data_IF_985765899149
#
_entry.id   IF_985765899149
#
_cell.length_a   1.000
_cell.length_b   1.000
_cell.length_c   1.000
_cell.angle_alpha   90.00
_cell.angle_beta   90.00
_cell.angle_gamma   90.00
#
_symmetry.space_group_name_H-M   'P 1'
#
loop_
_entity.id
_entity.type
_entity.pdbx_description
1 polymer ?
#
# COMPACT_ATOMS: atom_id res chain seq x y z
N UNK A 1 31.45 -17.95 -7.34
CA UNK A 1 30.58 -18.07 -8.12
C UNK A 1 29.94 -17.04 -8.63
N UNK A 2 29.03 -17.44 -9.99
CA UNK A 2 28.46 -16.06 -10.95
C UNK A 2 27.31 -15.60 -9.72
N UNK A 3 26.60 -14.31 -9.45
CA UNK A 3 25.54 -14.04 -8.73
C UNK A 3 24.04 -14.23 -9.66
N UNK A 4 23.41 -14.44 -8.82
CA UNK A 4 21.86 -15.04 -9.36
C UNK A 4 21.29 -13.79 -9.74
N UNK A 5 21.17 -13.70 -10.96
CA UNK A 5 20.61 -12.50 -11.51
C UNK A 5 18.52 -12.54 -11.69
N UNK A 6 18.36 -11.44 -10.95
CA UNK A 6 16.48 -11.40 -10.76
C UNK A 6 16.31 -9.89 -11.15
N UNK A 7 15.63 -9.95 -11.99
CA UNK A 7 14.36 -8.41 -12.03
C UNK A 7 13.38 -8.00 -10.76
N UNK A 8 13.48 -6.88 -10.31
CA UNK A 8 12.83 -5.97 -9.62
C UNK A 8 12.19 -5.49 -9.95
N UNK A 9 10.99 -5.37 -10.07
CA UNK A 9 9.51 -4.03 -9.84
C UNK A 9 9.66 -3.37 -8.71
N UNK A 10 9.31 -2.40 -8.63
CA UNK A 10 8.74 -1.25 -7.70
C UNK A 10 8.60 -0.17 -8.14
N UNK A 11 8.01 0.51 -7.34
CA UNK A 11 8.45 2.34 -7.74
C UNK A 11 9.75 2.78 -7.39
N UNK A 12 10.34 3.82 -7.90
CA UNK A 12 11.38 5.26 -7.61
C UNK A 12 11.37 5.99 -6.50
N UNK A 13 11.61 4.82 -5.32
CA UNK A 13 11.61 5.05 -3.67
C UNK A 13 12.62 5.91 -3.10
N UNK A 14 12.87 6.71 -2.63
CA UNK A 14 14.47 6.94 -2.06
C UNK A 14 14.84 6.01 -0.98
N UNK A 15 13.88 4.61 -0.35
CA UNK A 15 14.80 3.67 0.38
C UNK A 15 14.57 2.53 -0.18
N UNK A 16 14.58 2.92 -1.82
CA UNK A 16 14.92 1.29 -2.76
C UNK A 16 16.55 2.43 -3.37
N UNK A 17 16.28 3.13 -3.62
CA UNK A 17 17.64 4.02 -4.28
C UNK A 17 19.14 3.66 -4.17
N UNK A 18 19.74 3.88 -2.98
CA UNK A 18 20.70 2.98 -3.04
C UNK A 18 21.28 1.62 -3.51
N UNK A 19 20.44 0.57 -3.41
CA UNK A 19 19.83 -0.68 -4.51
C UNK A 19 20.12 -0.09 -6.04
N UNK A 20 19.32 0.73 -5.93
CA UNK A 20 19.49 0.77 -7.69
C UNK A 20 20.51 1.65 -7.75
N UNK A 21 21.02 2.45 -7.09
CA UNK A 21 22.69 2.82 -7.68
C UNK A 21 23.59 1.94 -7.20
N UNK A 22 23.77 0.68 -6.50
CA UNK A 22 24.86 -0.20 -6.17
C UNK A 22 25.14 0.25 -5.06
N UNK A 23 24.72 1.39 -4.47
CA UNK A 23 25.60 1.70 -3.39
C UNK A 23 25.42 0.42 -1.81
N UNK A 24 24.25 -0.27 -2.18
CA UNK A 24 23.63 -1.51 -1.27
C UNK A 24 23.59 -2.55 -2.51
N UNK A 25 24.47 -3.56 -2.21
CA UNK A 25 24.28 -4.63 -2.76
C UNK A 25 24.13 -5.70 -1.57
N UNK A 26 22.76 -6.53 -2.59
CA UNK A 26 22.63 -7.79 -2.13
C UNK A 26 23.10 -9.19 -2.44
N UNK A 27 23.50 -9.82 -1.13
CA UNK A 27 24.54 -10.54 -0.87
C UNK A 27 23.98 -11.87 -2.06
N UNK A 28 25.34 -12.35 -2.89
CA UNK A 28 25.05 -13.72 -3.98
C UNK A 28 23.82 -13.12 -4.99
N UNK A 29 23.37 -12.10 -5.45
CA UNK A 29 22.24 -11.69 -6.25
C UNK A 29 22.89 -10.12 -7.07
N UNK A 30 22.51 -10.25 -8.31
CA UNK A 30 22.40 -9.22 -9.37
C UNK A 30 21.18 -8.61 -9.96
N UNK A 31 20.90 -7.49 -9.11
CA UNK A 31 19.81 -6.90 -9.38
C UNK A 31 19.07 -6.05 -9.99
N UNK A 32 17.83 -6.43 -11.19
CA UNK A 32 18.03 -5.57 -12.44
C UNK A 32 16.98 -4.58 -11.79
N UNK A 33 16.54 -3.60 -11.33
CA UNK A 33 15.47 -2.72 -11.60
C UNK A 33 14.92 -2.10 -12.83
N UNK A 34 13.44 -2.49 -12.39
CA UNK A 34 12.26 -1.90 -13.37
C UNK A 34 11.60 -0.90 -12.68
N UNK A 35 11.67 0.60 -12.74
CA UNK A 35 10.93 1.75 -11.94
C UNK A 35 10.66 2.51 -12.87
N UNK A 36 10.48 2.13 -14.36
CA UNK A 36 9.86 3.27 -15.11
C UNK A 36 8.86 2.88 -15.38
N UNK A 37 7.79 1.88 -14.40
CA UNK A 37 6.35 1.87 -14.71
C UNK A 37 5.32 2.02 -13.60
N UNK A 38 4.10 2.89 -13.83
CA UNK A 38 3.32 2.76 -12.95
C UNK A 38 2.75 1.87 -12.11
N UNK A 39 2.15 2.01 -10.89
CA UNK A 39 1.53 0.60 -9.93
C UNK A 39 0.43 0.23 -11.14
N UNK A 40 -0.41 0.76 -11.82
CA UNK A 40 -1.12 0.00 -12.36
C UNK A 40 -0.72 -0.80 -13.50
N UNK A 41 0.38 -0.38 -14.11
CA UNK A 41 0.92 -1.34 -15.31
C UNK A 41 1.65 -2.44 -14.07
N UNK A 42 2.56 -2.22 -13.49
CA UNK A 42 3.35 -3.36 -12.57
C UNK A 42 2.31 -4.45 -11.93
N UNK A 43 1.61 -4.21 -11.47
CA UNK A 43 0.16 -4.64 -10.62
C UNK A 43 -0.49 -5.66 -11.86
N UNK A 44 -0.59 -5.05 -12.69
CA UNK A 44 -1.62 -6.05 -13.83
C UNK A 44 -0.53 -6.97 -14.93
N UNK A 45 0.55 -6.89 -14.80
CA UNK A 45 1.79 -7.92 -15.27
C UNK A 45 2.11 -8.97 -14.48
N UNK A 46 2.33 -7.92 -13.34
CA UNK A 46 2.75 -9.47 -12.40
C UNK A 46 1.18 -10.14 -12.08
N UNK A 47 -0.06 -9.71 -11.66
CA UNK A 47 -1.34 -10.76 -11.67
C UNK A 47 -1.78 -11.48 -12.19
N UNK A 48 -1.28 -11.04 -13.73
CA UNK A 48 -1.62 -11.93 -14.92
C UNK A 48 -0.28 -13.11 -15.12
N UNK A 49 0.80 -12.89 -15.65
CA UNK A 49 1.80 -13.61 -16.18
C UNK A 49 2.99 -13.25 -15.23
N UNK A 50 3.16 -13.07 -14.02
CA UNK A 50 4.47 -13.26 -13.17
C UNK A 50 5.32 -13.27 -13.59
N UNK A 51 5.43 -11.66 -14.42
CA UNK A 51 6.18 -11.18 -15.03
C UNK A 51 8.23 -11.17 -14.44
N UNK A 52 7.85 -10.91 -13.27
CA UNK A 52 9.15 -10.33 -12.42
C UNK A 52 9.23 -11.11 -11.79
N UNK A 53 10.58 -11.28 -11.04
CA UNK A 53 11.42 -12.18 -9.97
C UNK A 53 10.88 -12.23 -9.10
N UNK A 54 11.29 -10.35 -8.55
CA UNK A 54 10.54 -9.93 -7.41
C UNK A 54 9.92 -8.20 -7.71
N UNK A 55 8.70 -8.10 -7.17
CA UNK A 55 7.87 -7.39 -7.69
C UNK A 55 6.79 -6.50 -6.37
N UNK A 56 7.22 -5.17 -5.87
CA UNK A 56 6.20 -4.76 -5.10
C UNK A 56 4.68 -4.60 -5.87
N UNK A 57 4.52 -5.47 -4.80
CA UNK A 57 2.57 -5.78 -5.08
C UNK A 57 1.70 -5.17 -4.61
N UNK A 58 0.14 -4.93 -4.77
CA UNK A 58 -0.80 -4.65 -3.75
C UNK A 58 -1.02 -5.54 -3.20
N UNK A 59 -1.23 -5.15 -1.71
CA UNK A 59 -1.39 -6.25 -0.72
C UNK A 59 -2.75 -7.12 -0.60
N UNK A 60 -3.76 -6.50 -1.28
CA UNK A 60 -4.94 -7.05 -1.38
C UNK A 60 -4.69 -8.06 -2.53
N UNK A 61 -4.10 -7.79 -3.56
CA UNK A 61 -4.24 -8.39 -5.01
C UNK A 61 -3.35 -9.89 -4.38
N UNK A 62 -2.05 -9.58 -3.58
CA UNK A 62 -1.60 -10.55 -3.44
C UNK A 62 -2.04 -11.73 -2.25
N UNK A 63 -2.60 -11.42 -1.48
CA UNK A 63 -4.03 -12.04 -0.99
C UNK A 63 -5.17 -12.99 -1.85
N UNK A 64 -5.22 -12.30 -2.66
CA UNK A 64 -6.46 -12.89 -4.01
C UNK A 64 -5.66 -13.97 -5.04
N UNK A 65 -4.15 -13.77 -5.21
CA UNK A 65 -3.47 -14.46 -5.85
C UNK A 65 -3.35 -15.97 -5.26
N UNK A 66 -3.01 -15.58 -3.78
CA UNK A 66 -2.16 -16.27 -2.79
C UNK A 66 -3.82 -17.78 -2.90
N UNK A 67 -5.04 -16.48 -2.58
CA UNK A 67 -6.23 -17.45 -2.08
C UNK A 67 -6.51 -18.42 -3.32
N UNK A 68 -6.07 -17.98 -5.11
CA UNK A 68 -6.54 -18.86 -5.84
C UNK A 68 -5.40 -19.81 -6.24
N UNK A 69 -4.44 -19.55 -5.88
CA UNK A 69 -3.61 -20.82 -5.61
C UNK A 69 -2.08 -20.71 -6.30
N UNK A 70 -1.95 -19.37 -6.91
CA UNK A 70 -1.23 -19.11 -7.51
C UNK A 70 0.49 -19.18 -7.15
N UNK A 71 1.39 -19.64 -7.48
CA UNK A 71 2.72 -19.99 -6.65
C UNK A 71 3.88 -18.62 -6.23
N UNK A 72 3.03 -17.84 -5.77
CA UNK A 72 4.00 -16.30 -5.51
C UNK A 72 4.27 -17.06 -3.73
N UNK A 73 5.29 -16.03 -3.10
CA UNK A 73 5.01 -15.53 -2.02
C UNK A 73 5.70 -14.01 -1.77
N UNK A 74 5.48 -13.84 -0.49
CA UNK A 74 6.10 -12.30 -0.03
C UNK A 74 7.30 -12.37 0.85
N UNK A 75 8.59 -11.51 0.87
CA UNK A 75 9.34 -11.21 1.49
C UNK A 75 8.40 -9.89 2.35
N UNK A 76 9.02 -10.04 3.95
CA UNK A 76 8.52 -9.07 4.69
C UNK A 76 8.94 -7.57 4.85
N UNK A 77 9.12 -7.07 3.50
CA UNK A 77 9.59 -5.67 2.96
C UNK A 77 8.13 -4.71 2.59
N UNK A 78 8.13 -3.88 3.02
CA UNK A 78 6.85 -2.83 2.76
C UNK A 78 7.25 -1.43 2.19
N UNK A 79 7.54 -1.64 0.59
CA UNK A 79 8.05 -0.56 0.47
C UNK A 79 7.08 0.84 -0.19
N UNK A 80 5.43 0.45 0.70
CA UNK A 80 4.57 1.38 0.53
C UNK A 80 3.48 1.79 1.68
N UNK A 81 3.69 2.42 2.51
CA UNK A 81 2.75 2.41 3.51
C UNK A 81 2.61 4.22 3.61
N UNK A 82 1.10 4.43 3.36
CA UNK A 82 0.57 5.18 3.76
C UNK A 82 -0.98 5.66 3.97
N UNK A 83 -1.43 6.79 4.73
CA UNK A 83 -2.46 6.77 5.26
C UNK A 83 -3.95 6.83 4.45
N UNK A 84 -4.92 7.10 4.36
CA UNK A 84 -5.65 6.93 3.12
C UNK A 84 -6.81 8.18 3.67
N UNK A 85 -7.38 8.81 5.04
CA UNK A 85 -8.07 9.48 5.05
C UNK A 85 -8.30 10.55 4.28
N UNK A 86 -7.33 11.09 3.92
CA UNK A 86 -7.39 12.60 3.36
C UNK A 86 -7.43 12.29 1.39
N UNK A 87 -7.69 10.88 1.82
CA UNK A 87 -8.31 10.33 0.02
C UNK A 87 -9.83 9.86 -0.12
N UNK A 88 -10.67 10.12 0.55
CA UNK A 88 -12.48 10.59 0.85
C UNK A 88 -12.36 11.78 0.23
N UNK A 89 -12.79 12.09 -1.06
CA UNK A 89 -13.15 13.18 -1.25
C UNK A 89 -15.00 13.38 -1.94
N UNK A 90 -15.44 14.21 -1.41
CA UNK A 90 -16.72 14.84 -1.56
C UNK A 90 -17.24 16.14 -2.21
N UNK A 91 -18.27 15.88 -3.21
CA UNK A 91 -18.90 17.30 -3.40
C UNK A 91 -19.24 18.27 -2.93
N UNK A 92 -19.24 19.01 -2.53
CA UNK A 92 -19.39 20.15 -1.19
C UNK A 92 -20.72 20.60 -1.13
N UNK A 93 -21.79 20.16 -2.17
CA UNK A 93 -23.25 20.52 -2.20
C UNK A 93 -23.98 18.97 -1.75
N UNK A 94 -23.57 17.87 -1.58
CA UNK A 94 -24.04 16.63 -1.74
C UNK A 94 -24.78 16.53 -0.64
N UNK A 95 -24.26 17.02 0.69
CA UNK A 95 -24.99 17.30 2.35
C UNK A 95 -23.75 16.11 2.84
N UNK A 96 -23.10 15.38 2.49
CA UNK A 96 -22.00 14.35 2.81
C UNK A 96 -21.23 15.22 4.07
N UNK A 97 -21.44 15.02 5.43
CA UNK A 97 -20.67 15.42 6.24
C UNK A 97 -20.03 14.08 7.44
N UNK A 98 -19.95 13.31 7.17
CA UNK A 98 -19.17 12.01 8.29
C UNK A 98 -19.56 10.86 6.92
N UNK A 99 -18.92 9.67 7.31
CA UNK A 99 -18.83 8.57 6.42
C UNK A 99 -19.97 7.82 6.49
N UNK A 100 -20.65 7.80 7.49
CA UNK A 100 -22.31 7.76 7.32
C UNK A 100 -23.24 7.56 7.01
N UNK A 101 -23.20 8.85 5.92
CA UNK A 101 -23.91 9.73 5.70
C UNK A 101 -24.27 8.88 3.83
N UNK A 102 -22.97 8.04 3.62
CA UNK A 102 -22.65 7.77 2.11
C UNK A 102 -23.33 6.78 2.29
N UNK A 103 -23.89 5.87 3.37
CA UNK A 103 -24.88 4.72 3.31
C UNK A 103 -26.11 4.56 1.90
N UNK A 104 -26.29 3.69 1.73
CA UNK A 104 -27.25 4.00 0.70
C UNK A 104 -26.48 4.68 -0.99
N UNK A 105 -25.65 5.26 -0.81
CA UNK A 105 -25.43 6.52 -1.91
C UNK A 105 -24.31 5.81 -2.69
N UNK A 106 -23.94 6.09 -4.48
CA UNK A 106 -22.81 6.17 -5.03
C UNK A 106 -21.51 6.80 -5.05
N UNK A 107 -20.58 5.64 -4.95
CA UNK A 107 -19.05 5.68 -4.99
C UNK A 107 -18.13 5.46 -5.22
N UNK A 108 -17.24 6.72 -6.56
CA UNK A 108 -16.38 6.67 -7.16
C UNK A 108 -15.42 6.02 -6.52
N UNK A 109 -14.76 4.75 -7.35
CA UNK A 109 -12.97 4.51 -7.42
C UNK A 109 -12.55 4.29 -8.14
N UNK A 110 -11.17 3.91 -9.03
CA UNK A 110 -10.77 3.80 -9.52
C UNK A 110 -11.08 2.45 -10.37
N UNK A 111 -11.00 1.70 -9.17
CA UNK A 111 -11.27 0.40 -9.66
C UNK A 111 -11.43 -0.24 -8.09
N UNK A 112 -12.31 -1.18 -7.78
CA UNK A 112 -12.83 -2.20 -6.09
C UNK A 112 -11.40 -2.11 -5.22
N UNK A 113 -10.59 -2.96 -6.16
CA UNK A 113 -9.49 -3.54 -5.36
C UNK A 113 -7.64 -3.29 -5.00
N UNK A 114 -7.96 -1.46 -5.17
CA UNK A 114 -7.08 -0.69 -4.43
C UNK A 114 -6.60 -0.99 -2.93
N UNK A 115 -5.36 -1.39 -2.49
CA UNK A 115 -5.35 -1.24 -0.86
C UNK A 115 -5.68 0.23 -0.56
N UNK A 116 -5.80 1.20 -0.99
CA UNK A 116 -5.74 2.32 -0.21
C UNK A 116 -7.41 2.36 -0.11
N UNK A 117 -8.42 2.02 -1.20
CA UNK A 117 -9.72 1.38 -1.12
C UNK A 117 -10.15 0.60 -0.03
N UNK A 118 -9.32 -0.30 -0.30
CA UNK A 118 -9.72 -1.79 0.78
C UNK A 118 -9.55 -1.28 2.22
N UNK A 119 -8.39 -0.58 2.54
CA UNK A 119 -7.73 0.03 3.84
C UNK A 119 -9.32 0.69 4.23
N UNK A 120 -9.04 1.84 3.08
CA UNK A 120 -10.56 2.92 3.84
C UNK A 120 -11.71 2.19 3.67
N UNK A 121 -12.60 1.57 3.11
CA UNK A 121 -13.89 0.85 3.24
C UNK A 121 -13.57 0.06 4.76
N UNK A 122 -12.43 -0.90 4.69
CA UNK A 122 -12.31 -1.27 5.96
C UNK A 122 -12.86 -0.48 7.82
N UNK A 123 -11.58 0.57 7.33
CA UNK A 123 -11.63 1.78 7.98
C UNK A 123 -13.09 2.40 8.62
N UNK A 124 -13.55 3.15 7.54
CA UNK A 124 -14.57 3.61 7.70
C UNK A 124 -15.67 2.64 8.42
N UNK A 125 -15.96 1.38 7.64
CA UNK A 125 -16.94 0.39 8.25
C UNK A 125 -16.62 -0.35 10.04
N UNK A 126 -15.25 0.00 10.44
CA UNK A 126 -14.80 -0.10 11.50
C UNK A 126 -15.22 0.57 12.63
N UNK A 127 -15.20 2.12 11.96
CA UNK A 127 -14.83 3.12 12.93
C UNK A 127 -15.25 4.16 12.80
N UNK A 128 -16.32 4.01 11.76
CA UNK A 128 -17.42 5.31 11.20
C UNK A 128 -18.67 5.10 10.92
N UNK A 129 -19.25 4.03 10.78
CA UNK A 129 -20.86 3.50 10.78
C UNK A 129 -21.11 3.37 9.12
N UNK A 130 -19.89 3.33 8.46
CA UNK A 130 -20.00 3.09 6.76
C UNK A 130 -20.68 1.46 6.59
N UNK A 131 -21.49 1.36 6.35
CA UNK A 131 -21.76 -0.08 5.99
C UNK A 131 -21.01 -0.63 3.81
N UNK A 132 -20.29 -0.41 4.05
CA UNK A 132 -19.67 -0.91 2.95
C UNK A 132 -20.72 -1.58 1.72
N UNK A 133 -21.41 -2.22 1.60
CA UNK A 133 -22.61 -3.53 1.04
C UNK A 133 -23.85 -2.42 1.07
N UNK A 134 -23.87 -1.45 1.35
CA UNK A 134 -25.17 -0.55 1.15
C UNK A 134 -24.77 0.10 -0.06
N UNK A 135 -23.70 0.59 -0.28
CA UNK A 135 -23.53 1.51 -0.92
C UNK A 135 -23.17 0.87 -2.44
N UNK A 136 -22.83 1.76 -3.38
CA UNK A 136 -22.95 1.13 -4.80
C UNK A 136 -21.49 1.57 -5.29
N UNK A 137 -21.03 0.69 -5.76
CA UNK A 137 -19.55 1.13 -5.96
C UNK A 137 -18.95 1.28 -7.54
N UNK A 138 -19.38 2.16 -8.20
CA UNK A 138 -19.32 3.15 -9.09
C UNK A 138 -17.24 3.38 -10.09
N UNK A 139 -17.24 2.37 -10.82
CA UNK A 139 -15.50 1.99 -11.11
C UNK A 139 -15.55 2.40 -12.22
N UNK A 140 -14.15 2.85 -12.98
CA UNK A 140 -13.42 3.42 -14.08
C UNK A 140 -12.96 2.07 -15.21
N UNK A 141 -12.75 0.66 -14.10
CA UNK A 141 -11.98 -0.12 -14.97
C UNK A 141 -12.19 -1.26 -14.28
N UNK A 142 -11.77 -2.52 -14.85
CA UNK A 142 -11.86 -3.90 -14.38
C UNK A 142 -10.77 -3.99 -13.62
N UNK A 143 -11.25 -5.14 -12.77
CA UNK A 143 -10.23 -5.49 -11.81
C UNK A 143 -8.54 -6.22 -12.01
N UNK A 144 -7.65 -6.01 -11.43
CA UNK A 144 -6.54 -6.43 -11.64
C UNK A 144 -6.38 -7.47 -11.50
N UNK A 145 -7.28 -8.33 -10.53
CA UNK A 145 -7.32 -10.00 -10.28
C UNK A 145 -8.43 -9.85 -10.28
N UNK A 146 -8.69 -11.66 -11.10
CA UNK A 146 -10.55 -11.62 -11.44
C UNK A 146 -10.73 -11.82 -9.92
N UNK A 147 -12.66 -11.61 -9.60
CA UNK A 147 -13.28 -12.16 -8.78
C UNK A 147 -14.28 -12.09 -8.79
N UNK A 148 -15.24 -13.17 -7.93
CA UNK A 148 -16.60 -13.35 -8.14
C UNK A 148 -17.00 -12.02 -7.04
N UNK A 149 -18.04 -11.40 -7.37
CA UNK A 149 -18.56 -10.05 -6.81
C UNK A 149 -19.63 -11.05 -5.36
N UNK A 150 -19.46 -10.96 -4.24
CA UNK A 150 -20.29 -11.22 -3.55
C UNK A 150 -21.71 -11.04 -3.39
N UNK A 151 -22.53 -11.95 -2.88
CA UNK A 151 -24.05 -11.28 -2.92
C UNK A 151 -24.02 -10.07 -1.95
N UNK A 152 -24.56 -9.45 -2.10
CA UNK A 152 -25.15 -8.38 -1.83
C UNK A 152 -23.93 -7.14 -1.71
N UNK A 153 -22.93 -7.11 -2.03
CA UNK A 153 -22.04 -6.42 -2.86
C UNK A 153 -22.32 -5.20 -4.72
N UNK A 154 -22.64 -4.35 -4.70
CA UNK A 154 -23.13 -4.00 -5.58
C UNK A 154 -21.61 -2.84 -6.16
N UNK A 155 -20.74 -3.64 -7.12
CA UNK A 155 -20.07 -2.73 -8.14
C UNK A 155 -20.36 -2.78 -9.73
N UNK A 156 -20.78 -1.33 -10.00
CA UNK A 156 -21.06 -0.73 -11.30
C UNK A 156 -19.62 -0.11 -12.35
N UNK A 157 -19.76 -0.91 -13.76
CA UNK A 157 -18.97 -0.03 -14.29
C UNK A 157 -19.73 1.16 -14.85
N UNK A 158 -18.62 2.34 -14.60
CA UNK A 158 -19.23 4.02 -14.92
C UNK A 158 -19.18 3.87 -16.79
N UNK A 159 -20.12 4.56 -17.01
CA UNK A 159 -20.57 4.38 -18.56
C UNK A 159 -20.53 5.71 -19.30
N UNK A 160 -20.37 6.44 -18.00
CA UNK A 160 -20.23 8.03 -18.62
C UNK A 160 -18.82 8.61 -19.23
N UNK A 161 -18.86 9.15 -20.22
CA UNK A 161 -17.44 9.41 -20.46
C UNK A 161 -16.68 10.46 -19.75
N UNK A 162 -16.94 11.30 -18.63
CA UNK A 162 -16.61 12.23 -17.81
C UNK A 162 -15.81 11.00 -16.74
N UNK A 163 -14.88 11.67 -16.24
CA UNK A 163 -13.65 11.09 -15.06
C UNK A 163 -14.52 11.05 -13.67
N UNK A 164 -14.29 9.98 -13.21
CA UNK A 164 -14.51 10.39 -11.60
C UNK A 164 -14.82 11.57 -10.75
N UNK A 165 -13.32 12.24 -11.29
CA UNK A 165 -13.21 13.39 -10.47
C UNK A 165 -14.00 14.67 -11.40
N UNK A 166 -14.46 14.51 -12.42
CA UNK A 166 -15.28 15.17 -12.55
C UNK A 166 -17.17 15.41 -12.90
N UNK A 167 -17.25 13.88 -12.47
CA UNK A 167 -18.80 13.32 -12.08
C UNK A 167 -18.98 13.80 -10.43
N UNK A 168 -17.57 13.87 -9.34
CA UNK A 168 -17.76 14.48 -8.23
C UNK A 168 -17.71 15.97 -8.43
N UNK A 169 -16.71 16.77 -9.18
CA UNK A 169 -17.18 17.97 -9.34
C UNK A 169 -18.86 18.93 -9.50
N UNK A 170 -19.09 17.93 -10.60
CA UNK A 170 -20.28 18.17 -11.29
C UNK A 170 -21.71 17.58 -10.11
N UNK A 171 -21.19 17.09 -9.45
CA UNK A 171 -22.60 16.23 -8.37
C UNK A 171 -23.37 15.00 -9.06
N UNK A 172 -22.66 14.14 -9.83
CA UNK A 172 -23.04 12.68 -10.35
C UNK A 172 -22.56 12.18 -9.33
N UNK A 173 -22.16 12.38 -8.64
CA UNK A 173 -21.89 11.02 -7.88
C UNK A 173 -21.23 12.21 -6.22
N UNK A 174 -21.80 11.48 -5.38
CA UNK A 174 -21.49 12.39 -3.96
C UNK A 174 -20.12 12.57 -3.79
N UNK A 175 -19.30 11.31 -3.34
CA UNK A 175 -18.61 11.21 -3.12
C UNK A 175 -17.68 10.14 -3.67
N UNK A 176 -16.14 9.94 -3.65
CA UNK A 176 -14.97 8.84 -4.14
C UNK A 176 -14.00 8.70 -3.11
N UNK A 177 -13.57 7.45 -3.11
CA UNK A 177 -12.49 6.87 -2.42
C UNK A 177 -11.08 6.41 -3.86
N UNK A 178 -10.16 7.40 -3.83
CA UNK A 178 -9.31 7.24 -4.63
C UNK A 178 -7.53 6.88 -3.97
N UNK A 179 -6.96 6.15 -4.93
CA UNK A 179 -5.05 6.24 -4.86
C UNK A 179 -4.86 7.85 -4.96
N UNK A 180 -5.35 8.30 -5.72
CA UNK A 180 -4.61 9.78 -6.33
C UNK A 180 -5.71 10.89 -5.70
N UNK A 181 -4.89 12.10 -6.08
CA UNK A 181 -6.03 13.56 -6.02
C UNK A 181 -6.85 13.31 -7.17
N UNK A 182 -8.33 14.02 -6.85
CA UNK A 182 -8.91 14.29 -8.31
C UNK A 182 -8.25 15.61 -9.09
N UNK A 183 -8.33 15.46 -10.24
CA UNK A 183 -7.64 16.54 -10.62
C UNK A 183 -8.52 17.68 -10.46
N UNK A 184 -9.79 17.83 -10.75
CA UNK A 184 -10.16 18.95 -10.44
C UNK A 184 -10.10 19.65 -9.20
N UNK A 185 -9.66 19.09 -8.26
CA UNK A 185 -9.27 19.47 -6.80
C UNK A 185 -7.87 19.56 -6.77
N UNK A 186 -6.95 19.37 -7.30
CA UNK A 186 -5.75 19.67 -7.75
C UNK A 186 -5.33 20.95 -8.35
N UNK A 187 -6.50 21.61 -9.23
CA UNK A 187 -6.47 22.62 -9.93
C UNK A 187 -7.56 23.58 -8.91
N UNK A 188 -7.99 22.84 -7.93
CA UNK A 188 -8.54 24.05 -6.49
C UNK A 188 -10.00 24.57 -6.47
N UNK A 189 -10.39 23.87 -7.76
CA UNK A 189 -12.07 23.29 -7.48
C UNK A 189 -12.61 23.33 -6.16
N UNK A 190 -13.69 24.33 -5.86
CA UNK A 190 -13.55 24.62 -4.89
C UNK A 190 -15.03 23.44 -4.31
N UNK A 191 -15.84 23.05 -5.19
CA UNK A 191 -16.93 22.15 -5.35
C UNK A 191 -16.23 20.66 -5.00
N UNK A 192 -15.15 20.51 -5.02
CA UNK A 192 -14.68 19.43 -4.31
C UNK A 192 -14.13 19.43 -2.43
N UNK A 193 -14.23 18.89 -1.72
CA UNK A 193 -13.37 19.06 -0.44
C UNK A 193 -13.31 17.77 -0.14
N UNK A 194 -12.09 17.21 0.75
CA UNK A 194 -11.62 15.82 1.00
C UNK A 194 -13.16 15.55 2.53
N UNK A 195 -13.30 14.57 2.96
CA UNK A 195 -14.21 14.57 3.88
C UNK A 195 -13.98 14.70 5.18
N UNK A 196 -12.51 14.57 5.49
CA UNK A 196 -11.99 14.85 6.69
C UNK A 196 -11.26 15.75 6.58
N UNK A 197 -11.60 17.12 7.32
CA UNK A 197 -10.90 18.67 6.65
C UNK A 197 -9.39 18.79 7.26
N UNK A 198 -9.43 18.06 8.28
CA UNK A 198 -8.53 17.76 9.34
C UNK A 198 -7.69 16.42 9.57
N UNK A 199 -7.68 15.95 8.26
CA UNK A 199 -6.70 14.32 8.12
C UNK A 199 -5.65 13.78 9.03
N UNK A 200 -4.70 14.62 8.53
CA UNK A 200 -3.97 14.64 9.47
C UNK A 200 -3.98 14.48 11.09
N UNK A 201 -4.54 14.41 11.46
CA UNK A 201 -5.04 14.64 13.22
C UNK A 201 -5.68 13.39 12.81
N UNK A 202 -6.91 13.06 12.42
CA UNK A 202 -7.45 11.73 12.24
C UNK A 202 -6.34 10.63 11.66
N UNK A 203 -5.51 11.10 11.38
CA UNK A 203 -4.46 10.08 11.03
C UNK A 203 -3.91 9.65 12.57
N UNK A 204 -3.26 10.76 13.02
CA UNK A 204 -2.41 10.37 14.05
C UNK A 204 -3.39 9.84 14.85
N UNK A 205 -5.33 10.28 15.26
CA UNK A 205 -5.96 9.83 16.21
C UNK A 205 -6.00 8.09 16.11
N UNK A 206 -6.12 7.60 14.82
CA UNK A 206 -5.91 6.32 14.54
C UNK A 206 -4.78 5.93 14.98
N UNK A 207 -3.40 5.92 14.22
CA UNK A 207 -2.41 5.55 14.82
C UNK A 207 -2.52 5.08 16.14
N UNK A 208 -3.05 6.42 17.07
CA UNK A 208 -2.48 6.53 18.34
C UNK A 208 -3.59 4.91 19.36
N UNK A 209 -4.74 5.05 18.51
CA UNK A 209 -5.95 4.14 18.72
C UNK A 209 -5.26 2.89 18.41
N UNK A 210 -4.86 2.66 17.38
CA UNK A 210 -4.43 1.33 16.54
C UNK A 210 -3.44 0.53 16.42
N UNK A 211 -1.96 1.81 16.62
CA UNK A 211 -0.72 1.32 16.17
C UNK A 211 -0.45 0.84 14.78
N UNK A 212 -1.29 0.97 13.86
CA UNK A 212 -1.78 1.07 12.47
C UNK A 212 -1.41 2.02 11.53
N UNK A 213 -0.04 2.34 11.28
CA UNK A 213 0.61 2.73 9.68
C UNK A 213 0.51 1.78 8.72
N UNK A 214 -0.93 2.14 7.89
CA UNK A 214 -1.42 1.25 6.92
C UNK A 214 -0.05 0.57 5.60
N UNK A 215 0.03 -0.88 5.57
CA UNK A 215 0.64 -1.14 4.79
C UNK A 215 0.02 -1.69 3.16
N UNK A 216 0.65 -0.55 2.05
CA UNK A 216 -0.31 -0.72 1.54
C UNK A 216 0.52 -1.91 0.63
N UNK A 217 1.71 -1.92 0.00
CA UNK A 217 2.23 -2.97 -0.88
C UNK A 217 3.21 -4.22 0.22
N UNK A 218 3.04 -5.24 -0.72
CA UNK A 218 4.35 -6.14 0.02
C UNK A 218 5.27 -6.21 -1.46
N UNK A 219 6.57 -6.65 -1.17
CA UNK A 219 7.42 -7.35 -1.69
C UNK A 219 7.14 -8.32 -2.00
N UNK A 220 6.95 -9.08 -3.26
CA UNK A 220 6.52 -10.40 -3.72
C UNK A 220 7.47 -11.20 -4.46
N UNK A 221 7.87 -12.57 -4.48
CA UNK A 221 8.84 -12.63 -4.30
C UNK A 221 8.52 -14.54 -5.36
N UNK A 222 8.79 -15.01 -6.66
CA UNK A 222 8.44 -16.34 -7.33
C UNK A 222 8.82 -17.09 -6.42
N UNK A 223 7.61 -18.19 -6.05
CA UNK A 223 8.37 -19.34 -5.12
C UNK A 223 9.11 -19.99 -5.09
N UNK A 224 9.02 -20.65 -6.58
CA UNK A 224 10.15 -21.44 -7.33
C UNK A 224 11.46 -20.74 -6.95
N UNK A 225 11.90 -19.66 -6.56
CA UNK A 225 13.33 -18.88 -6.45
C UNK A 225 13.30 -19.40 -5.09
N UNK A 226 12.45 -18.63 -4.29
CA UNK A 226 12.66 -19.25 -2.81
C UNK A 226 12.86 -20.51 -2.23
N UNK A 227 12.05 -21.31 -3.01
CA UNK A 227 12.40 -23.04 -3.03
C UNK A 227 13.23 -23.32 -3.15
N UNK A 228 13.87 -23.16 -4.52
CA UNK A 228 15.05 -23.46 -4.98
C UNK A 228 16.29 -22.66 -4.37
N UNK A 229 16.33 -21.45 -3.94
CA UNK A 229 17.41 -20.52 -3.36
C UNK A 229 16.97 -19.73 -2.02
N UNK A 230 17.00 -20.41 -0.77
CA UNK A 230 15.85 -20.24 0.53
C UNK A 230 16.54 -18.62 0.74
N UNK A 231 18.26 -18.91 0.49
CA UNK A 231 18.89 -17.57 1.10
C UNK A 231 18.51 -16.33 0.75
N UNK A 232 17.76 -16.52 -0.32
CA UNK A 232 17.49 -15.35 -1.34
C UNK A 232 16.60 -14.18 -0.58
N UNK A 233 15.08 -15.15 -0.07
CA UNK A 233 14.41 -14.32 0.71
C UNK A 233 15.18 -13.33 1.89
N UNK A 234 15.80 -13.82 2.42
CA UNK A 234 16.80 -13.20 3.57
C UNK A 234 17.79 -12.12 3.04
N UNK A 235 18.74 -12.16 2.09
CA UNK A 235 19.13 -11.75 1.39
C UNK A 235 19.37 -10.25 0.61
N UNK A 236 17.51 -10.27 0.07
CA UNK A 236 17.02 -9.53 -0.07
C UNK A 236 16.45 -8.47 0.86
N UNK A 237 15.73 -8.92 1.66
CA UNK A 237 15.30 -8.53 3.16
C UNK A 237 16.28 -7.44 3.98
N UNK A 238 17.82 -8.04 3.84
CA UNK A 238 18.75 -7.02 4.77
C UNK A 238 19.31 -5.93 3.83
N UNK A 239 19.16 -6.83 2.57
CA UNK A 239 19.65 -5.29 1.14
C UNK A 239 18.62 -4.23 0.94
N UNK A 240 17.42 -4.43 1.30
CA UNK A 240 16.01 -3.20 1.45
C UNK A 240 15.90 -2.72 2.77
N UNK A 241 16.49 -3.74 3.81
CA UNK A 241 16.29 -2.92 4.97
C UNK A 241 17.95 -1.85 5.29
N UNK A 242 18.56 -2.30 4.39
CA UNK A 242 20.43 -1.60 4.41
C UNK A 242 19.93 -0.02 3.83
N UNK A 243 19.25 -0.50 2.18
CA UNK A 243 18.86 0.52 1.67
C UNK A 243 17.89 1.74 2.46
N UNK A 244 17.13 1.43 2.79
CA UNK A 244 15.71 2.24 3.81
C UNK A 244 16.84 2.82 5.02
N UNK A 245 17.78 2.50 5.62
CA UNK A 245 18.51 3.10 6.91
C UNK A 245 19.14 3.73 6.32
N UNK A 246 19.78 3.57 5.16
CA UNK A 246 20.73 4.95 4.54
C UNK A 246 19.72 6.05 4.18
N UNK A 247 18.76 5.69 3.19
CA UNK A 247 17.93 6.50 3.16
C UNK A 247 16.84 7.57 4.34
N UNK A 248 16.85 6.87 5.59
CA UNK A 248 16.46 8.26 6.65
C UNK A 248 17.78 8.88 6.95
N UNK A 249 19.31 8.39 6.86
CA UNK A 249 20.22 8.64 7.29
C UNK A 249 20.24 10.00 6.01
N UNK A 250 20.03 10.01 5.22
CA UNK A 250 20.03 11.10 3.75
C UNK A 250 18.81 11.84 4.05
N UNK A 251 17.82 11.48 4.30
CA UNK A 251 16.67 12.42 5.04
C UNK A 251 16.75 13.30 5.83
N UNK A 252 17.66 12.90 6.88
CA UNK A 252 17.99 13.40 8.30
C UNK A 252 19.01 14.51 7.89
N UNK A 253 19.57 14.78 7.08
CA UNK A 253 20.55 16.09 6.23
C UNK A 253 18.88 17.01 5.74
N UNK A 254 19.01 18.00 6.32
CA UNK A 254 17.58 19.02 5.52
C UNK A 254 18.23 19.53 4.43
N UNK A 255 19.43 19.83 4.15
CA UNK A 255 19.84 19.99 2.96
C UNK A 255 18.97 19.03 1.20
N UNK A 256 18.75 17.67 1.59
CA UNK A 256 18.65 16.83 0.77
C UNK A 256 17.03 17.23 0.37
N UNK A 257 16.07 17.80 0.63
CA UNK A 257 14.84 17.89 0.21
C UNK A 257 15.00 19.90 0.50
N UNK A 258 14.07 20.43 -0.76
CA UNK A 258 14.33 21.72 -0.76
C UNK A 258 12.49 22.12 0.05
N UNK A 259 12.86 21.70 1.31
CA UNK A 259 11.50 21.80 2.31
C UNK A 259 11.91 22.51 3.03
N UNK A 260 11.32 24.01 3.40
CA UNK A 260 11.64 25.14 4.61
C UNK A 260 11.39 24.31 5.43
N UNK A 261 10.43 23.33 6.27
CA UNK A 261 10.19 23.10 7.52
C UNK A 261 10.32 21.63 6.99
N UNK A 262 11.25 21.05 6.72
CA UNK A 262 11.70 19.25 7.05
C UNK A 262 11.98 19.01 8.16
N UNK A 263 13.26 19.99 9.06
CA UNK A 263 13.56 18.98 10.13
C UNK A 263 12.12 18.75 10.94
N UNK A 264 11.24 19.94 11.45
CA UNK A 264 10.38 19.98 11.87
C UNK A 264 9.50 18.87 11.65
N UNK A 265 8.95 18.51 9.76
CA UNK A 265 8.67 17.34 9.83
C UNK A 265 8.81 15.88 10.40
N UNK A 266 10.13 15.81 10.25
CA UNK A 266 11.02 14.68 10.65
C UNK A 266 10.82 14.69 12.28
N UNK A 267 11.37 16.21 13.21
CA UNK A 267 10.85 15.49 14.96
C UNK A 267 9.53 15.30 14.95
N UNK A 268 8.67 15.80 14.05
CA UNK A 268 7.20 15.62 14.50
C UNK A 268 6.89 14.23 14.00
N UNK A 269 7.25 13.55 12.53
CA UNK A 269 6.91 12.09 12.62
C UNK A 269 7.69 10.97 13.92
N UNK A 270 9.00 11.34 13.87
CA UNK A 270 9.95 10.75 15.14
C UNK A 270 8.86 10.66 16.49
N UNK A 271 8.55 11.85 16.45
CA UNK A 271 7.92 11.76 18.15
C UNK A 271 6.59 10.80 17.83
N UNK A 272 5.51 10.49 16.97
CA UNK A 272 4.06 10.30 16.76
C UNK A 272 4.76 8.95 16.38
N UNK A 273 5.48 9.03 15.36
CA UNK A 273 5.82 7.34 14.94
C UNK A 273 6.43 6.77 14.87
N UNK A 274 7.45 7.14 15.74
CA UNK A 274 8.74 6.20 16.25
C UNK A 274 9.87 6.40 15.40
N UNK A 275 11.32 6.23 15.13
CA UNK A 275 12.44 6.49 14.44
C UNK A 275 12.45 5.46 12.98
N UNK A 276 11.23 4.36 13.04
CA UNK A 276 11.39 3.47 11.85
C UNK A 276 9.57 3.53 11.71
N UNK A 277 9.23 4.07 11.07
CA UNK A 277 7.69 4.07 11.03
C UNK A 277 7.56 2.99 9.42
N UNK A 278 8.47 2.20 8.60
CA UNK A 278 8.96 1.59 7.35
C UNK A 278 9.45 0.19 7.83
N UNK A 279 9.37 -0.50 9.48
CA UNK A 279 10.25 -1.23 9.87
C UNK A 279 9.08 -2.72 9.24
N UNK A 280 10.37 -3.28 8.78
CA UNK A 280 9.98 -4.72 7.87
C UNK A 280 10.27 -5.54 8.96
N UNK A 281 9.98 -6.84 8.25
CA UNK A 281 10.04 -8.04 8.91
C UNK A 281 8.55 -8.12 9.50
N UNK A 282 7.89 -9.77 9.73
CA UNK A 282 7.00 -9.96 10.56
C UNK A 282 7.18 -9.57 11.99
N UNK A 283 7.47 -8.61 12.57
CA UNK A 283 7.06 -7.67 13.54
C UNK A 283 5.19 -7.94 14.65
N UNK A 284 5.21 -7.82 15.90
CA UNK A 284 4.08 -7.93 16.57
C UNK A 284 3.19 -6.66 15.25
N UNK A 285 3.68 -5.60 15.29
CA UNK A 285 3.04 -4.13 14.45
C UNK A 285 2.88 -4.88 13.17
N UNK A 286 3.61 -5.37 12.46
CA UNK A 286 3.33 -5.38 10.91
C UNK A 286 2.61 -7.00 10.71
N UNK A 287 2.37 -7.93 11.63
CA UNK A 287 1.29 -8.71 11.98
C UNK A 287 -0.05 -8.53 11.87
N UNK A 288 -0.40 -7.83 12.87
CA UNK A 288 -1.40 -6.88 13.31
C UNK A 288 -1.70 -6.07 11.81
N UNK A 289 -1.23 -4.88 11.46
CA UNK A 289 -1.59 -4.88 9.89
C UNK A 289 -1.70 -5.02 8.97
N UNK A 290 -0.87 -6.62 8.60
CA UNK A 290 -1.23 -7.57 8.21
C UNK A 290 -2.31 -7.86 7.95
N UNK A 291 -3.00 -8.39 9.37
CA UNK A 291 -4.10 -9.25 9.75
C UNK A 291 -5.34 -8.31 9.49
N UNK A 292 -5.24 -7.02 9.73
CA UNK A 292 -6.14 -6.19 9.46
C UNK A 292 -6.74 -5.82 8.08
N UNK A 293 -5.61 -5.99 7.36
CA UNK A 293 -5.98 -5.59 5.71
C UNK A 293 -6.68 -6.91 5.00
N UNK A 294 -5.78 -8.18 5.79
CA UNK A 294 -6.67 -9.21 5.25
C UNK A 294 -7.95 -9.62 5.56
N UNK A 295 -8.66 -9.43 7.40
CA UNK A 295 -9.79 -9.49 7.42
C UNK A 295 -10.36 -8.52 6.75
N UNK A 296 -10.09 -7.01 6.21
CA UNK A 296 -10.64 -6.13 5.64
C UNK A 296 -11.37 -6.94 4.26
N UNK A 297 -10.24 -7.59 3.31
CA UNK A 297 -10.48 -8.24 2.07
C UNK A 297 -10.80 -9.13 2.22
N UNK A 298 -11.35 -9.96 3.37
CA UNK A 298 -12.36 -11.35 3.36
C UNK A 298 -13.74 -10.31 3.55
N UNK A 299 -13.83 -9.45 4.76
CA UNK A 299 -15.34 -8.92 4.72
C UNK A 299 -15.63 -8.10 3.52
N UNK A 300 -14.74 -8.14 2.64
CA UNK A 300 -15.41 -7.09 1.37
C UNK A 300 -15.54 -8.65 0.34
N UNK A 301 -15.08 -9.75 0.55
CA UNK A 301 -15.73 -10.52 -0.23
C UNK A 301 -14.45 -10.99 -1.70
N UNK A 302 -13.37 -10.49 -1.29
CA UNK A 302 -12.40 -10.29 -2.32
C UNK A 302 -11.35 -11.86 -2.07
N UNK A 303 -11.33 -12.17 -0.94
CA UNK A 303 -10.77 -13.69 -0.74
C UNK A 303 -11.67 -14.41 0.70
N UNK A 304 -11.47 -15.90 0.19
CA UNK A 304 -12.36 -16.72 0.66
C UNK A 304 -11.91 -17.32 1.92
N UNK A 305 -10.99 -17.12 2.52
CA UNK A 305 -10.63 -17.47 3.79
C UNK A 305 -9.39 -16.66 4.41
N UNK A 306 -8.90 -16.54 5.67
CA UNK A 306 -8.03 -15.92 6.48
C UNK A 306 -6.93 -16.72 6.91
N UNK A 307 -5.57 -16.81 5.71
CA UNK A 307 -4.37 -17.60 5.58
C UNK A 307 -3.01 -16.84 6.61
N UNK A 308 -2.85 -17.88 7.64
CA UNK A 308 -2.10 -17.49 8.29
C UNK A 308 -1.07 -16.56 7.32
N UNK A 309 -0.09 -15.87 8.30
CA UNK A 309 0.92 -15.02 7.50
C UNK A 309 2.09 -15.71 7.48
N UNK A 310 2.66 -16.76 8.21
CA UNK A 310 3.50 -17.68 7.90
C UNK A 310 3.66 -18.13 6.93
N UNK A 311 2.50 -18.65 6.07
CA UNK A 311 2.15 -19.64 5.13
C UNK A 311 2.08 -18.36 3.34
N UNK A 312 2.03 -17.58 3.81
CA UNK A 312 1.98 -16.19 2.87
C UNK A 312 3.44 -15.84 2.44
N UNK A 313 4.35 -15.45 3.86
CA UNK A 313 5.30 -14.94 3.41
C UNK A 313 6.63 -16.09 3.75
N UNK A 314 7.19 -15.61 2.83
CA UNK A 314 8.76 -16.40 3.04
C UNK A 314 9.59 -16.11 4.81
N UNK A 315 10.31 -17.42 5.09
CA UNK A 315 10.72 -17.44 6.14
C UNK A 315 12.27 -16.38 5.92
N UNK A 316 12.46 -15.58 6.95
CA UNK A 316 13.69 -14.47 6.15
C UNK A 316 14.40 -14.28 8.00
N UNK A 317 14.39 -14.97 9.23
CA UNK A 317 14.29 -14.88 10.54
C UNK A 317 15.81 -16.32 10.03
N UNK A 318 17.01 -15.51 9.83
CA UNK A 318 17.60 -17.41 9.75
C UNK A 318 18.37 -17.66 11.59
N UNK A 319 17.45 -17.48 12.49
CA UNK A 319 18.08 -17.27 13.11
C UNK A 319 19.57 -16.49 14.01
N UNK A 320 19.46 -16.30 15.32
CA UNK A 320 20.49 -14.81 15.56
C UNK A 320 21.90 -15.18 15.28
N UNK A 321 22.03 -14.64 14.29
CA UNK A 321 23.84 -14.67 13.63
C UNK A 321 24.28 -13.03 13.43
N UNK A 322 24.18 -12.74 15.24
CA UNK A 322 25.10 -11.68 15.44
C UNK A 322 24.41 -10.38 14.93
N UNK A 323 23.50 -10.26 16.12
CA UNK A 323 23.39 -8.29 16.16
C UNK A 323 24.48 -7.49 16.25
N UNK A 324 24.92 -7.25 14.96
CA UNK A 324 26.22 -6.02 14.59
C UNK A 324 25.77 -4.59 15.54
N UNK A 325 26.49 -4.22 16.64
CA UNK A 325 26.45 -2.89 16.90
C UNK A 325 25.81 -1.82 16.16
N UNK A 326 24.77 -1.18 16.56
CA UNK A 326 24.56 0.23 16.24
C UNK A 326 25.56 0.74 16.02
N UNK A 327 25.57 1.84 14.92
CA UNK A 327 27.21 2.74 14.77
C UNK A 327 26.68 3.78 15.83
N UNK A 328 28.15 4.01 16.79
CA UNK A 328 28.38 5.28 17.68
C UNK A 328 27.62 6.20 16.85
N UNK A 329 27.18 7.09 17.85
CA UNK A 329 26.51 8.42 17.45
C UNK A 329 27.99 9.52 16.78
N UNK A 330 28.02 10.18 15.78
CA UNK A 330 29.11 11.39 15.45
C UNK A 330 27.73 12.45 15.12
#
# INVERSE_FOLDING_TARGET
MAKLRLTVACGDYDIVKPLIEGTVEAAGLELVFLTDMGPRERHWRMGRKHEFDVCEENVGAYYMIRDQGEPLTAIPVFLHRRFRHGFVFINTAAGIREPKDLNGKVVGGTNFQPASNIWMRGILEEHYGLQHRSITWLVERSEDVAFEVPPGLRIEMKTSPKTLGQMLADGDIPAMISPTLPKPFVEGDKRIARLFADYKQVEIDYFGKTGIFPIMHVTTLKQEIAEKYPWVATNLTKAFEEAKLLAYRRIANPRMAPLVFLRTAVEEQDRIFGKDPWAYGLTPANRKNLETVQRYAHQQGMIRKLTPLDELFADTDLGDVGSGAAPEEF
#
